data_IF_631479992763
#
_entry.id   IF_631479992763
#
_cell.length_a   1.000
_cell.length_b   1.000
_cell.length_c   1.000
_cell.angle_alpha   90.00
_cell.angle_beta   90.00
_cell.angle_gamma   90.00
#
_symmetry.space_group_name_H-M   'P 1'
#
loop_
_entity.id
_entity.type
_entity.pdbx_description
1 polymer ?
#
# COMPACT_ATOMS: atom_id res chain seq x y z
N UNK A 1 -18.21 30.36 5.34
CA UNK A 1 -17.97 29.25 6.40
C UNK A 1 -18.15 27.77 5.88
N UNK A 2 -17.95 27.34 5.13
CA UNK A 2 -17.70 25.94 4.78
C UNK A 2 -16.59 25.06 4.66
N UNK A 3 -15.45 26.35 4.82
CA UNK A 3 -13.89 25.57 4.67
C UNK A 3 -12.83 25.93 5.90
N UNK A 4 -13.86 25.72 6.99
CA UNK A 4 -13.07 26.05 8.38
C UNK A 4 -13.06 24.94 9.07
N UNK A 5 -14.65 24.52 8.58
CA UNK A 5 -14.84 22.97 9.06
C UNK A 5 -14.27 21.69 8.62
N UNK A 6 -14.24 21.82 7.22
CA UNK A 6 -13.19 20.95 6.45
C UNK A 6 -11.79 21.28 7.34
N UNK A 7 -11.09 22.37 7.36
CA UNK A 7 -9.81 22.35 8.08
C UNK A 7 -9.53 21.59 9.06
N UNK A 8 -10.56 21.73 10.05
CA UNK A 8 -10.36 21.57 11.61
C UNK A 8 -10.70 19.71 10.87
N UNK A 9 -11.48 19.35 10.36
CA UNK A 9 -11.71 17.78 9.73
C UNK A 9 -10.61 17.49 9.57
N UNK A 10 -9.93 17.63 8.48
CA UNK A 10 -8.56 17.03 8.11
C UNK A 10 -7.43 17.39 9.10
N UNK A 11 -7.43 18.16 9.76
CA UNK A 11 -6.69 18.77 11.17
C UNK A 11 -6.33 17.61 11.76
N UNK A 12 -8.08 17.31 12.19
CA UNK A 12 -8.18 16.58 13.52
C UNK A 12 -7.82 14.56 13.02
N UNK A 13 -8.08 14.77 11.73
CA UNK A 13 -7.87 13.29 11.08
C UNK A 13 -6.10 13.29 10.86
N UNK A 14 -5.32 13.91 10.63
CA UNK A 14 -3.77 14.32 10.42
C UNK A 14 -3.32 13.68 12.12
N UNK A 15 -3.65 14.57 12.91
CA UNK A 15 -3.44 14.53 14.58
C UNK A 15 -3.83 13.37 15.03
N UNK A 16 -5.12 12.60 14.31
CA UNK A 16 -5.34 11.48 15.17
C UNK A 16 -4.93 10.20 14.80
N UNK A 17 -4.31 10.41 13.07
CA UNK A 17 -3.55 9.20 12.83
C UNK A 17 -2.06 8.91 12.47
N UNK A 18 -1.82 10.32 13.26
CA UNK A 18 -0.34 10.46 12.67
C UNK A 18 1.02 9.80 13.49
N UNK A 19 0.17 8.76 14.43
CA UNK A 19 1.47 7.86 14.48
C UNK A 19 1.66 6.76 13.86
N UNK A 20 0.19 6.20 13.45
CA UNK A 20 0.10 5.35 12.08
C UNK A 20 0.71 6.22 10.94
N UNK A 21 0.86 6.97 11.15
CA UNK A 21 1.46 7.90 9.27
C UNK A 21 3.35 7.63 9.88
N UNK A 22 3.53 8.00 10.91
CA UNK A 22 5.10 8.12 11.58
C UNK A 22 5.67 7.02 11.65
N UNK A 23 4.76 5.97 12.21
CA UNK A 23 5.56 4.51 12.35
C UNK A 23 5.50 3.71 10.86
N UNK A 24 4.24 3.96 9.84
CA UNK A 24 4.44 3.48 8.77
C UNK A 24 5.43 3.86 7.79
N UNK A 25 5.77 5.26 8.05
CA UNK A 25 7.09 5.69 6.95
C UNK A 25 8.18 5.11 7.71
N UNK A 26 8.24 5.16 8.91
CA UNK A 26 9.54 4.90 9.77
C UNK A 26 10.29 3.43 9.21
N UNK A 27 9.00 2.55 8.88
CA UNK A 27 9.37 0.78 8.75
C UNK A 27 9.40 1.34 7.46
N UNK A 28 8.79 1.78 6.22
CA UNK A 28 8.79 1.66 4.71
C UNK A 28 9.87 2.61 4.50
N UNK A 29 10.72 3.55 5.43
CA UNK A 29 12.20 4.26 5.11
C UNK A 29 13.15 3.20 5.57
N UNK A 30 13.27 2.67 6.93
CA UNK A 30 14.23 2.07 7.04
C UNK A 30 14.39 0.32 6.35
N UNK A 31 13.13 0.25 6.12
CA UNK A 31 13.56 -1.08 4.87
C UNK A 31 13.58 -0.92 3.39
N UNK A 32 13.07 0.48 3.26
CA UNK A 32 14.29 0.99 1.90
C UNK A 32 15.68 1.55 1.84
N UNK A 33 16.12 1.70 3.18
CA UNK A 33 17.59 2.11 3.18
C UNK A 33 18.51 0.71 3.76
N UNK A 34 17.72 -0.17 4.48
CA UNK A 34 17.88 -1.63 4.39
C UNK A 34 18.22 -2.46 3.18
N UNK A 35 17.30 -2.01 2.23
CA UNK A 35 17.34 -2.95 1.00
C UNK A 35 18.42 -2.35 -0.06
N UNK A 36 18.53 -0.86 0.17
CA UNK A 36 19.79 -0.48 -0.81
C UNK A 36 20.97 -0.83 -0.26
N UNK A 37 21.26 -0.83 1.02
CA UNK A 37 22.79 -1.04 1.76
C UNK A 37 23.36 -2.37 1.84
N UNK A 38 21.60 -3.75 1.78
CA UNK A 38 22.65 -4.74 1.77
C UNK A 38 22.38 -5.20 0.88
N UNK A 39 22.62 -4.32 -0.91
CA UNK A 39 23.11 -5.05 -1.76
C UNK A 39 24.20 -5.95 -1.74
N UNK A 40 25.36 -5.55 -1.28
CA UNK A 40 26.33 -6.37 -1.45
C UNK A 40 26.18 -7.82 -0.87
N UNK A 41 25.77 -7.36 0.56
CA UNK A 41 25.66 -8.60 1.41
C UNK A 41 24.62 -9.74 0.61
N UNK A 42 23.57 -9.36 -0.02
CA UNK A 42 23.07 -10.26 -0.46
C UNK A 42 23.51 -10.75 -1.95
N UNK A 43 24.11 -10.21 -2.13
CA UNK A 43 24.77 -10.38 -3.57
C UNK A 43 26.11 -11.48 -3.62
N UNK A 44 26.90 -11.39 -2.54
CA UNK A 44 27.71 -12.69 -1.76
C UNK A 44 26.86 -13.37 -1.31
N UNK A 45 25.82 -13.65 -0.83
CA UNK A 45 25.01 -14.64 -0.18
C UNK A 45 24.62 -15.59 -1.63
N UNK A 46 23.69 -14.87 -2.14
CA UNK A 46 23.17 -15.42 -3.38
C UNK A 46 24.41 -16.36 -4.44
N UNK A 47 25.36 -15.33 -4.11
CA UNK A 47 26.82 -16.03 -5.11
C UNK A 47 27.26 -17.38 -3.99
N UNK A 48 27.43 -17.39 -3.29
CA UNK A 48 27.61 -18.61 -2.34
C UNK A 48 26.58 -19.71 -2.63
N UNK A 49 25.05 -19.32 -2.66
CA UNK A 49 24.03 -20.39 -3.08
C UNK A 49 24.25 -20.53 -3.84
N UNK A 50 24.46 -20.19 -5.19
CA UNK A 50 24.55 -20.69 -6.56
C UNK A 50 26.13 -21.45 -6.77
N UNK A 51 27.15 -21.15 -5.93
CA UNK A 51 28.68 -21.81 -6.31
C UNK A 51 28.38 -22.80 -5.25
N UNK A 52 27.29 -22.60 -4.00
CA UNK A 52 27.98 -24.33 -3.09
C UNK A 52 26.64 -24.86 -3.68
N UNK A 53 25.76 -24.65 -4.23
CA UNK A 53 24.35 -25.74 -4.32
C UNK A 53 24.91 -26.64 -5.12
N UNK A 54 26.12 -26.79 -6.15
CA UNK A 54 26.10 -27.92 -6.97
C UNK A 54 25.02 -27.65 -8.12
N UNK A 55 25.39 -28.47 -9.02
CA UNK A 55 24.31 -28.62 -10.52
C UNK A 55 22.97 -29.31 -10.08
N UNK A 56 21.43 -28.50 -10.18
CA UNK A 56 20.19 -29.49 -9.58
C UNK A 56 19.64 -29.52 -8.67
N UNK A 57 20.84 -28.52 -7.65
CA UNK A 57 20.15 -28.30 -6.40
C UNK A 57 19.03 -27.73 -6.18
N UNK A 58 19.20 -26.35 -7.03
CA UNK A 58 17.86 -25.27 -7.41
C UNK A 58 17.45 -25.65 -9.07
N UNK A 59 15.88 -25.39 -8.46
CA UNK A 59 15.28 -25.46 -9.63
C UNK A 59 15.12 -23.81 -10.42
N UNK A 60 15.32 -24.67 -12.34
CA UNK A 60 15.67 -23.78 -13.06
C UNK A 60 15.17 -22.06 -13.42
N UNK A 61 14.24 -22.27 -12.27
CA UNK A 61 13.52 -20.59 -12.26
C UNK A 61 14.23 -20.02 -11.43
N UNK A 62 14.48 -20.86 -10.04
CA UNK A 62 14.80 -19.84 -8.96
C UNK A 62 16.36 -19.79 -9.37
N UNK A 63 16.71 -20.28 -10.37
CA UNK A 63 18.47 -19.72 -10.79
C UNK A 63 18.56 -18.54 -11.39
N UNK A 64 17.34 -18.84 -12.36
CA UNK A 64 17.53 -17.48 -13.68
C UNK A 64 17.24 -16.32 -13.01
N UNK A 65 16.07 -16.21 -11.33
CA UNK A 65 15.81 -14.97 -10.90
C UNK A 65 16.85 -14.72 -9.72
N UNK A 66 17.84 -15.67 -9.32
CA UNK A 66 18.71 -14.94 -8.90
C UNK A 66 20.08 -14.85 -9.29
N UNK A 67 20.21 -15.01 -10.68
CA UNK A 67 21.14 -14.85 -11.81
C UNK A 67 20.64 -13.36 -12.15
N UNK A 68 19.62 -12.98 -12.42
CA UNK A 68 19.22 -11.48 -12.71
C UNK A 68 18.88 -10.72 -11.71
N UNK A 69 18.94 -10.85 -10.57
CA UNK A 69 19.28 -10.14 -9.19
C UNK A 69 20.88 -10.01 -8.82
N UNK A 70 21.76 -10.91 -9.68
CA UNK A 70 22.92 -10.60 -9.34
C UNK A 70 23.71 -9.47 -10.70
N UNK A 71 23.47 -9.70 -11.41
CA UNK A 71 23.65 -9.18 -12.65
C UNK A 71 22.83 -7.63 -12.77
N UNK A 72 22.32 -7.15 -11.94
CA UNK A 72 21.44 -5.97 -12.39
C UNK A 72 20.88 -5.31 -10.85
N UNK A 73 21.73 -4.53 -10.63
CA UNK A 73 20.87 -3.24 -9.23
C UNK A 73 19.86 -3.17 -9.28
N UNK A 74 19.32 -2.74 -10.40
CA UNK A 74 17.64 -2.74 -10.74
C UNK A 74 17.14 -3.13 -10.56
N UNK A 75 17.29 -4.70 -11.15
CA UNK A 75 16.22 -6.15 -10.63
C UNK A 75 16.24 -6.06 -9.69
N UNK A 76 17.48 -5.97 -8.53
CA UNK A 76 17.31 -6.60 -7.14
C UNK A 76 16.41 -5.63 -6.15
N UNK A 77 16.80 -3.97 -6.78
CA UNK A 77 16.20 -2.78 -6.01
C UNK A 77 14.70 -3.66 -6.60
N UNK A 78 14.52 -3.37 -7.59
CA UNK A 78 12.45 -3.69 -7.73
C UNK A 78 12.17 -5.03 -7.26
N UNK A 79 12.54 -6.35 -7.17
CA UNK A 79 12.23 -7.09 -7.07
C UNK A 79 12.00 -7.24 -5.00
N UNK A 80 13.07 -6.52 -4.08
CA UNK A 80 12.98 -6.46 -3.32
C UNK A 80 12.16 -5.51 -2.58
N UNK A 81 11.94 -4.27 -3.28
CA UNK A 81 11.12 -2.81 -3.73
C UNK A 81 9.87 -3.19 -3.59
N UNK A 82 9.23 -3.62 -4.85
CA UNK A 82 7.84 -3.26 -5.56
C UNK A 82 7.64 -4.76 -5.53
N UNK A 83 8.85 -5.89 -5.16
CA UNK A 83 8.30 -7.19 -5.49
C UNK A 83 7.97 -8.43 -4.35
N UNK A 84 8.12 -7.50 -2.97
CA UNK A 84 8.22 -7.88 -1.54
C UNK A 84 7.64 -7.23 -0.62
N UNK A 85 8.79 -5.98 -0.66
CA UNK A 85 8.37 -4.85 1.03
C UNK A 85 7.42 -4.17 0.85
N UNK A 86 7.62 -3.62 -0.12
CA UNK A 86 6.75 -2.25 -0.54
C UNK A 86 5.41 -2.45 -0.66
N UNK A 87 4.72 -3.26 -1.36
CA UNK A 87 3.29 -3.79 -1.24
C UNK A 87 3.21 -4.82 -0.15
N UNK A 88 3.67 -5.50 0.41
CA UNK A 88 2.90 -6.13 1.56
C UNK A 88 3.14 -4.97 2.96
N UNK A 89 3.98 -4.38 3.19
CA UNK A 89 3.64 -3.39 4.45
C UNK A 89 2.62 -2.10 3.73
N UNK A 90 2.43 -1.65 2.38
CA UNK A 90 1.62 -0.70 2.34
C UNK A 90 -0.01 -1.86 2.28
N UNK A 91 -0.24 -2.88 2.10
CA UNK A 91 -1.39 -3.40 2.40
C UNK A 91 -1.98 -3.43 3.98
N UNK A 92 -0.62 -3.78 4.56
CA UNK A 92 -0.85 -3.63 5.84
C UNK A 92 -1.32 -1.79 6.89
N UNK A 93 -0.15 -1.63 5.68
CA UNK A 93 -0.87 -0.06 6.77
C UNK A 93 -2.18 0.66 6.02
N UNK A 94 -2.67 -0.09 4.65
CA UNK A 94 -3.99 0.25 4.37
C UNK A 94 -5.06 0.39 4.87
N UNK A 95 -5.11 -1.34 5.32
CA UNK A 95 -5.50 -1.78 6.44
C UNK A 95 -5.71 -1.07 7.87
N UNK A 96 -4.47 -0.70 8.60
CA UNK A 96 -4.77 -0.11 9.84
C UNK A 96 -5.35 1.23 9.39
N UNK A 97 -5.15 2.08 8.42
CA UNK A 97 -5.29 3.79 8.45
C UNK A 97 -7.31 3.29 8.20
N UNK A 98 -7.72 2.50 7.28
CA UNK A 98 -8.67 1.82 7.21
C UNK A 98 -9.76 1.36 8.03
N UNK A 99 -9.15 0.55 8.87
CA UNK A 99 -10.05 -0.73 9.72
C UNK A 99 -10.56 0.23 11.27
N UNK A 100 -9.58 1.52 11.50
CA UNK A 100 -10.75 2.37 12.72
C UNK A 100 -11.71 4.02 11.83
N UNK A 101 -11.42 3.93 10.68
CA UNK A 101 -12.07 5.16 10.17
C UNK A 101 -13.61 5.83 10.57
N UNK A 102 -14.12 4.25 10.70
CA UNK A 102 -15.95 4.85 12.05
C UNK A 102 -15.63 3.76 12.49
N UNK A 103 -15.21 2.43 12.81
CA UNK A 103 -15.22 1.55 13.74
C UNK A 103 -14.80 1.79 14.99
N UNK A 104 -13.63 2.62 14.90
CA UNK A 104 -12.54 4.01 16.54
C UNK A 104 -14.17 4.36 16.78
N UNK A 105 -14.75 5.12 16.28
CA UNK A 105 -15.55 6.08 16.57
C UNK A 105 -16.80 5.76 17.29
N UNK A 106 -17.43 4.44 16.51
CA UNK A 106 -18.34 4.01 16.81
C UNK A 106 -18.00 3.28 18.27
N UNK A 107 -16.64 2.35 18.84
CA UNK A 107 -16.06 1.48 19.66
C UNK A 107 -16.32 2.27 20.28
N UNK A 108 -15.80 3.17 20.97
CA UNK A 108 -15.63 4.41 21.32
C UNK A 108 -16.73 5.56 22.31
N UNK A 109 -17.78 5.12 21.50
CA UNK A 109 -19.26 5.78 21.84
C UNK A 109 -18.86 7.33 21.49
N UNK A 110 -17.81 7.83 20.44
CA UNK A 110 -17.56 9.22 20.27
C UNK A 110 -18.41 9.68 19.21
N UNK A 111 -19.19 8.65 17.89
CA UNK A 111 -19.52 8.99 16.73
C UNK A 111 -20.68 10.36 16.77
N UNK A 112 -21.47 10.32 18.07
CA UNK A 112 -22.23 11.32 18.03
C UNK A 112 -22.06 12.25 18.59
N UNK A 113 -20.90 12.76 18.90
CA UNK A 113 -20.70 13.66 19.02
C UNK A 113 -20.06 14.40 18.49
N UNK A 114 -19.41 13.63 16.70
CA UNK A 114 -18.65 13.89 15.35
C UNK A 114 -20.25 14.68 14.83
N UNK A 115 -21.07 13.85 15.08
CA UNK A 115 -22.46 14.46 14.25
C UNK A 115 -23.25 15.31 14.93
N UNK A 116 -23.15 15.79 15.95
CA UNK A 116 -23.41 17.26 16.10
C UNK A 116 -23.10 18.25 15.84
N UNK A 117 -21.69 17.80 15.19
CA UNK A 117 -21.08 19.26 14.20
C UNK A 117 -21.91 19.26 12.88
N UNK A 118 -22.18 20.26 12.29
CA UNK A 118 -23.06 20.88 11.33
C UNK A 118 -22.27 20.60 10.10
N UNK A 119 -21.74 19.11 10.06
CA UNK A 119 -20.74 18.44 8.78
C UNK A 119 -22.14 17.46 8.59
N UNK A 120 -22.17 17.12 6.99
CA UNK A 120 -23.03 15.86 6.83
C UNK A 120 -21.92 14.43 6.92
N UNK A 121 -22.69 13.65 7.53
CA UNK A 121 -21.76 11.79 7.56
C UNK A 121 -20.95 11.44 6.31
N UNK A 122 -21.92 12.16 5.37
CA UNK A 122 -21.02 12.06 3.59
C UNK A 122 -19.51 12.97 3.78
N UNK A 123 -19.25 13.92 4.03
CA UNK A 123 -18.50 14.47 3.96
C UNK A 123 -17.30 14.38 5.45
N UNK A 124 -17.64 13.78 6.45
CA UNK A 124 -16.98 13.51 7.45
C UNK A 124 -16.33 12.07 6.54
N UNK A 125 -17.12 11.20 6.32
CA UNK A 125 -16.19 10.11 5.40
C UNK A 125 -15.38 10.17 4.16
N UNK A 126 -15.60 11.05 3.55
CA UNK A 126 -15.29 11.54 2.45
C UNK A 126 -13.92 12.00 2.63
N UNK A 127 -13.90 12.69 3.56
CA UNK A 127 -12.83 13.78 3.99
C UNK A 127 -11.75 12.82 5.10
N UNK A 128 -12.25 11.99 5.41
CA UNK A 128 -11.36 10.76 6.16
C UNK A 128 -10.66 9.56 5.28
N UNK A 129 -11.35 9.19 3.90
CA UNK A 129 -10.85 8.57 2.98
C UNK A 129 -9.87 9.46 2.05
N UNK A 130 -10.26 10.70 1.50
CA UNK A 130 -9.30 12.00 1.00
C UNK A 130 -7.95 11.54 1.64
N UNK A 131 -7.85 11.96 3.40
CA UNK A 131 -6.39 12.23 3.97
C UNK A 131 -5.83 10.44 4.28
N UNK A 132 -6.83 9.50 4.22
CA UNK A 132 -6.03 7.82 4.39
C UNK A 132 -5.03 8.28 3.01
N UNK A 133 -6.03 7.94 1.90
CA UNK A 133 -5.34 7.90 0.16
C UNK A 133 -4.18 8.68 0.11
N UNK A 134 -4.36 10.22 0.45
CA UNK A 134 -3.07 11.14 0.72
C UNK A 134 -1.82 10.75 1.18
N UNK A 135 -2.25 9.90 3.08
CA UNK A 135 -1.13 9.75 3.27
C UNK A 135 -0.79 8.67 2.98
N UNK A 136 -1.27 7.74 2.22
CA UNK A 136 -0.47 6.61 1.50
C UNK A 136 0.07 6.60 0.56
N UNK A 137 -0.27 7.61 -0.48
CA UNK A 137 0.24 8.33 -1.69
C UNK A 137 1.92 8.78 -1.00
N UNK A 138 1.72 9.64 -0.35
CA UNK A 138 2.98 10.01 0.28
C UNK A 138 3.70 9.89 1.16
N UNK A 139 3.72 8.19 1.72
CA UNK A 139 4.09 7.54 2.57
C UNK A 139 5.16 6.57 1.73
N UNK A 140 4.25 5.98 1.03
CA UNK A 140 4.91 5.50 -0.84
C UNK A 140 5.87 6.38 -1.55
N UNK A 141 5.36 7.39 -2.08
CA UNK A 141 6.34 7.91 -2.67
C UNK A 141 7.49 8.46 -1.77
N UNK A 142 7.62 8.51 -0.47
CA UNK A 142 9.25 9.59 0.57
C UNK A 142 9.93 7.73 0.54
N UNK A 143 9.04 7.16 0.62
CA UNK A 143 10.16 5.70 1.25
C UNK A 143 10.44 5.46 -0.41
N UNK A 144 10.34 5.02 -1.01
CA UNK A 144 10.71 5.19 -2.46
C UNK A 144 11.50 5.73 -2.83
N UNK A 145 11.22 7.16 -2.91
CA UNK A 145 12.51 8.50 -3.22
C UNK A 145 13.76 8.36 -2.37
N UNK A 146 13.28 7.65 -1.28
CA UNK A 146 14.35 7.28 0.17
C UNK A 146 15.40 6.05 -0.26
N UNK A 147 14.88 4.41 -1.00
CA UNK A 147 15.59 3.78 -1.93
C UNK A 147 16.22 4.58 -3.06
N UNK A 148 15.93 5.52 -3.62
CA UNK A 148 16.71 6.16 -4.60
C UNK A 148 17.39 6.69 -4.07
N UNK A 149 17.54 7.48 -3.60
CA UNK A 149 18.69 8.76 -2.83
C UNK A 149 19.57 7.48 -2.13
N UNK A 150 19.02 6.69 -1.46
CA UNK A 150 19.86 5.72 -0.76
C UNK A 150 20.99 4.56 -1.57
N UNK A 151 20.16 4.44 -3.07
CA UNK A 151 21.15 3.71 -3.82
C UNK A 151 21.97 4.26 -4.26
N UNK A 152 21.80 5.38 -5.05
CA UNK A 152 23.02 6.30 -5.27
C UNK A 152 23.68 6.98 -4.81
N UNK A 153 23.43 7.11 -3.30
CA UNK A 153 24.57 7.43 -1.93
C UNK A 153 25.47 6.10 -1.78
N UNK A 154 24.75 5.21 -2.14
CA UNK A 154 26.12 3.57 -2.12
C UNK A 154 26.37 2.97 -3.81
N UNK A 155 26.11 4.34 -4.82
CA UNK A 155 27.03 4.04 -5.89
C UNK A 155 26.83 3.53 -6.90
N UNK A 156 25.37 2.57 -6.50
CA UNK A 156 24.60 1.77 -7.55
C UNK A 156 23.59 2.87 -8.56
N UNK A 157 23.61 2.79 -9.72
CA UNK A 157 22.51 3.45 -10.34
C UNK A 157 21.50 2.80 -10.75
N UNK A 158 20.50 3.64 -10.66
CA UNK A 158 18.51 3.25 -10.39
C UNK A 158 18.28 4.21 -11.29
N UNK A 159 17.28 3.77 -12.52
CA UNK A 159 16.89 4.93 -13.01
C UNK A 159 15.27 5.76 -11.92
N UNK A 160 16.10 6.64 -11.60
CA UNK A 160 15.07 7.18 -10.48
C UNK A 160 13.71 7.48 -10.96
N UNK A 161 13.10 8.05 -12.30
CA UNK A 161 12.30 8.33 -12.84
C UNK A 161 11.47 7.37 -13.31
N UNK A 162 11.89 6.15 -13.84
CA UNK A 162 11.36 4.29 -14.25
C UNK A 162 11.21 4.43 -12.57
N UNK A 163 11.47 4.31 -11.81
CA UNK A 163 11.23 3.45 -10.48
C UNK A 163 10.65 4.26 -9.58
N UNK A 164 10.28 5.47 -9.52
CA UNK A 164 9.53 6.48 -9.24
C UNK A 164 7.76 6.01 -9.97
N UNK A 165 7.79 5.88 -11.21
CA UNK A 165 6.67 5.44 -11.75
C UNK A 165 6.05 4.56 -11.02
N UNK A 166 7.00 3.53 -10.76
CA UNK A 166 6.33 1.92 -10.57
C UNK A 166 5.49 2.49 -9.04
N UNK A 167 5.64 3.57 -8.19
CA UNK A 167 4.61 3.56 -6.83
C UNK A 167 2.92 3.91 -7.21
N UNK A 168 3.05 4.17 -8.60
CA UNK A 168 1.76 4.61 -8.93
C UNK A 168 1.06 3.00 -8.91
N UNK A 169 0.99 2.16 -9.43
CA UNK A 169 0.55 0.93 -8.98
C UNK A 169 0.29 0.30 -7.60
N UNK A 170 1.89 0.50 -6.47
CA UNK A 170 1.37 0.81 -5.31
C UNK A 170 0.11 1.43 -5.03
N UNK A 171 0.81 2.24 -5.22
CA UNK A 171 -0.76 3.55 -4.16
C UNK A 171 -1.98 3.31 -4.92
N UNK A 172 -2.35 2.69 -6.12
CA UNK A 172 -3.74 2.65 -6.70
C UNK A 172 -3.90 1.43 -5.81
N UNK A 173 -2.99 0.37 -5.72
CA UNK A 173 -3.43 -0.63 -5.13
C UNK A 173 -4.06 -0.79 -3.74
N UNK A 174 -2.91 -0.58 -2.68
CA UNK A 174 -2.81 -0.37 -1.90
C UNK A 174 -4.25 0.51 -1.37
N UNK A 175 -5.02 2.20 -1.80
CA UNK A 175 -6.02 2.36 -2.06
C UNK A 175 -7.51 1.18 -1.87
N UNK A 176 -7.10 0.74 -3.05
CA UNK A 176 -8.32 -0.39 -3.27
C UNK A 176 -8.36 -0.86 -1.59
N UNK A 177 -7.33 -1.67 -1.37
CA UNK A 177 -6.95 -2.41 -0.29
C UNK A 177 -7.64 -1.33 1.25
N UNK A 178 -7.17 -0.39 0.82
CA UNK A 178 -7.95 1.07 1.92
C UNK A 178 -9.29 1.19 2.50
N UNK A 179 -9.67 1.25 1.04
CA UNK A 179 -11.13 1.49 0.87
C UNK A 179 -11.75 0.19 1.29
N UNK A 180 -11.66 -1.18 0.76
CA UNK A 180 -12.13 -2.51 1.54
C UNK A 180 -12.11 -1.98 3.14
N UNK A 181 -11.51 -2.09 4.18
CA UNK A 181 -10.86 -2.14 5.10
C UNK A 181 -11.95 -0.46 6.13
N UNK A 182 -11.85 0.38 5.18
CA UNK A 182 -12.90 1.60 5.08
C UNK A 182 -13.98 1.02 4.95
N UNK A 183 -14.94 0.47 4.06
CA UNK A 183 -15.84 -0.26 4.47
C UNK A 183 -16.47 -1.57 5.08
N UNK A 184 -15.23 -2.04 5.53
CA UNK A 184 -15.54 -3.05 7.00
C UNK A 184 -15.39 -2.16 8.27
N UNK A 185 -15.20 -1.21 8.19
CA UNK A 185 -15.16 -0.09 8.99
C UNK A 185 -16.42 0.51 9.44
N UNK A 186 -17.19 0.61 8.29
CA UNK A 186 -18.27 1.01 8.23
C UNK A 186 -19.53 0.00 8.85
N UNK A 187 -19.06 -1.45 8.84
CA UNK A 187 -19.74 -2.64 8.96
C UNK A 187 -19.83 -2.88 9.97
N UNK A 188 -18.41 -3.07 10.64
CA UNK A 188 -18.63 -3.14 12.33
C UNK A 188 -18.12 -2.45 13.18
N UNK A 189 -19.00 -2.20 14.18
CA UNK A 189 -18.67 -1.37 15.47
C UNK A 189 -17.17 -1.18 15.92
N UNK A 190 -16.78 -2.40 15.84
CA UNK A 190 -15.71 -2.84 16.55
C UNK A 190 -14.16 -2.64 15.57
N UNK A 191 -13.07 -2.09 15.88
CA UNK A 191 -12.01 -1.63 14.80
C UNK A 191 -11.44 -2.89 14.51
N UNK A 192 -10.81 -3.90 15.62
CA UNK A 192 -10.26 -4.98 15.24
C UNK A 192 -10.92 -6.13 14.56
N UNK A 193 -12.39 -6.15 14.44
CA UNK A 193 -13.26 -6.73 13.75
C UNK A 193 -13.62 -6.63 12.48
N UNK A 194 -13.33 -5.05 12.40
CA UNK A 194 -12.94 -4.83 11.04
C UNK A 194 -11.88 -4.84 10.64
N UNK A 195 -10.43 -4.39 10.45
CA UNK A 195 -9.29 -5.07 10.39
C UNK A 195 -9.32 -6.48 10.08
N UNK A 196 -9.83 -7.45 11.24
CA UNK A 196 -9.36 -8.60 10.72
C UNK A 196 -10.95 -9.63 9.30
N UNK A 197 -11.79 -8.91 9.39
CA UNK A 197 -12.12 -8.79 8.22
C UNK A 197 -11.91 -8.35 6.82
N UNK A 198 -11.41 -6.81 6.87
CA UNK A 198 -10.37 -6.24 5.48
C UNK A 198 -9.11 -6.99 5.32
N UNK A 199 -8.40 -8.11 6.16
CA UNK A 199 -7.16 -8.81 5.91
C UNK A 199 -7.78 -10.13 5.65
N UNK A 200 -8.51 -10.79 5.82
CA UNK A 200 -9.33 -11.82 4.92
C UNK A 200 -9.82 -11.27 3.30
N UNK A 201 -10.30 -10.15 3.37
CA UNK A 201 -10.73 -9.91 1.94
C UNK A 201 -9.22 -9.87 1.18
N UNK A 202 -8.41 -9.53 2.09
CA UNK A 202 -7.23 -8.70 1.62
C UNK A 202 -6.11 -9.99 1.03
N UNK A 203 -6.68 -11.31 1.89
CA UNK A 203 -5.28 -12.34 1.38
C UNK A 203 -6.27 -13.14 0.27
N UNK A 204 -7.84 -12.93 0.42
CA UNK A 204 -8.61 -13.43 -0.60
C UNK A 204 -8.32 -12.53 -2.23
N UNK A 205 -7.71 -11.66 -1.92
CA UNK A 205 -7.25 -10.43 -3.38
C UNK A 205 -6.16 -10.96 -3.47
N UNK A 206 -5.41 -11.95 -3.08
CA UNK A 206 -3.76 -12.45 -3.85
C UNK A 206 -4.53 -13.98 -4.03
N UNK A 207 -5.21 -14.23 -4.38
CA UNK A 207 -5.56 -15.59 -4.69
C UNK A 207 -4.91 -15.38 -6.15
N UNK A 208 -5.93 -14.97 -7.03
CA UNK A 208 -5.87 -14.42 -8.53
C UNK A 208 -4.08 -14.54 -8.93
N UNK A 209 -2.91 -13.85 -8.15
CA UNK A 209 -1.70 -14.06 -8.46
C UNK A 209 -1.36 -15.34 -8.66
N UNK A 210 -1.71 -15.78 -8.35
CA UNK A 210 -1.26 -18.07 -8.30
C UNK A 210 -1.55 -18.56 -9.31
N UNK A 211 -2.61 -17.83 -10.20
CA UNK A 211 -3.59 -18.24 -11.41
C UNK A 211 -3.16 -17.53 -12.70
N UNK A 212 -2.54 -18.19 -13.77
CA UNK A 212 -2.18 -17.41 -15.03
C UNK A 212 -2.96 -16.52 -15.16
N UNK A 213 -4.04 -17.22 -15.89
CA UNK A 213 -5.43 -16.69 -16.71
C UNK A 213 -6.46 -15.34 -15.54
N UNK A 214 -5.79 -15.33 -14.24
CA UNK A 214 -6.68 -14.42 -13.42
C UNK A 214 -5.68 -13.61 -12.84
N UNK A 215 -4.38 -13.57 -13.24
CA UNK A 215 -3.05 -12.38 -12.75
C UNK A 215 -3.46 -11.01 -13.15
N UNK A 216 -4.34 -10.91 -14.44
CA UNK A 216 -4.54 -9.40 -14.49
C UNK A 216 -5.89 -8.98 -13.77
N UNK A 217 -6.57 -9.66 -12.50
CA UNK A 217 -7.34 -9.81 -11.51
C UNK A 217 -6.67 -9.36 -10.08
N UNK A 218 -5.14 -9.10 -10.00
CA UNK A 218 -4.45 -9.42 -8.99
C UNK A 218 -3.93 -7.53 -8.70
N UNK A 219 -4.91 -7.67 -7.80
CA UNK A 219 -4.36 -6.21 -6.78
C UNK A 219 -2.78 -6.31 -7.18
N UNK A 220 -2.17 -7.25 -6.06
CA UNK A 220 -1.10 -7.29 -5.75
C UNK A 220 -0.26 -7.09 -7.15
N UNK A 221 -0.70 -8.13 -7.83
CA UNK A 221 0.06 -8.14 -9.50
C UNK A 221 0.67 -6.48 -9.53
N UNK A 222 -0.43 -5.36 -9.76
CA UNK A 222 -0.77 -4.40 -10.02
C UNK A 222 0.12 -3.53 -9.51
N UNK A 223 0.35 -3.76 -7.71
CA UNK A 223 1.08 -2.94 -7.03
C UNK A 223 2.85 -3.34 -7.16
N UNK A 224 3.03 -4.19 -7.99
CA UNK A 224 4.36 -4.91 -8.30
C UNK A 224 4.85 -4.08 -9.14
N UNK A 225 4.27 -3.16 -10.16
CA UNK A 225 4.67 -2.21 -11.02
C UNK A 225 5.11 -2.90 -12.18
N UNK A 226 5.15 -3.90 -12.45
CA UNK A 226 6.41 -5.11 -13.73
C UNK A 226 6.34 -4.31 -14.75
N UNK A 227 5.16 -3.47 -15.59
CA UNK A 227 5.23 -2.97 -16.98
C UNK A 227 5.98 -1.87 -16.58
N UNK A 228 5.48 -1.41 -15.65
CA UNK A 228 7.29 -0.39 -15.32
C UNK A 228 8.15 -0.97 -15.67
N UNK A 229 8.80 -1.71 -15.06
CA UNK A 229 9.88 -2.47 -15.22
C UNK A 229 10.32 -3.25 -16.06
N UNK A 230 9.22 -3.52 -17.25
CA UNK A 230 9.83 -4.18 -18.48
C UNK A 230 9.86 -3.48 -19.42
N UNK A 231 8.65 -2.59 -19.73
CA UNK A 231 8.31 -1.58 -21.06
C UNK A 231 8.49 0.10 -20.44
N UNK A 232 8.81 0.54 -19.13
CA UNK A 232 8.77 1.36 -18.68
C UNK A 232 8.06 2.75 -18.56
N UNK A 233 6.85 1.73 -18.77
CA UNK A 233 5.54 3.08 -18.92
C UNK A 233 4.58 1.86 -17.94
N UNK A 234 4.02 2.97 -17.17
CA UNK A 234 2.70 2.43 -16.60
C UNK A 234 1.38 1.74 -16.94
N UNK A 235 0.73 0.47 -16.52
CA UNK A 235 -0.25 0.09 -17.10
C UNK A 235 -1.56 0.83 -16.56
N UNK A 236 -1.57 1.52 -17.70
CA UNK A 236 -3.04 3.12 -17.06
C UNK A 236 -4.33 2.39 -17.45
N UNK A 237 -4.15 1.75 -18.18
CA UNK A 237 -5.90 0.29 -17.97
C UNK A 237 -6.43 -0.19 -16.17
N UNK A 238 -4.95 -0.82 -16.17
CA UNK A 238 -4.93 -1.27 -14.68
C UNK A 238 -5.12 -0.29 -13.36
N UNK A 239 -4.31 1.10 -13.76
CA UNK A 239 -4.06 1.83 -13.23
C UNK A 239 -5.70 2.73 -13.05
N UNK A 240 -6.58 2.91 -13.97
CA UNK A 240 -7.53 3.25 -13.66
C UNK A 240 -8.78 2.69 -13.22
N UNK A 241 -8.34 1.05 -13.29
CA UNK A 241 -9.70 0.08 -13.14
C UNK A 241 -9.38 -0.10 -11.39
N UNK A 242 -8.15 0.09 -11.23
CA UNK A 242 -7.73 0.24 -9.56
C UNK A 242 -8.15 1.30 -8.85
N UNK A 243 -7.83 2.56 -9.57
CA UNK A 243 -8.75 3.57 -8.82
C UNK A 243 -10.45 3.65 -9.04
N UNK A 244 -11.03 2.89 -9.82
CA UNK A 244 -12.24 2.99 -10.79
C UNK A 244 -12.98 2.14 -9.02
N UNK A 245 -12.46 1.08 -8.97
CA UNK A 245 -12.60 0.03 -7.82
C UNK A 245 -12.68 0.56 -6.61
N UNK A 246 -11.81 0.78 -6.27
CA UNK A 246 -11.41 2.04 -5.00
C UNK A 246 -12.52 2.93 -4.84
N UNK A 247 -12.81 3.60 -5.67
CA UNK A 247 -13.75 4.95 -6.08
C UNK A 247 -14.95 3.90 -5.87
N UNK A 248 -15.22 3.12 -6.33
CA UNK A 248 -16.71 2.62 -6.08
C UNK A 248 -17.32 1.77 -4.63
N UNK A 249 -15.58 1.02 -4.27
CA UNK A 249 -15.91 0.64 -2.03
C UNK A 249 -15.46 2.03 -1.26
N UNK A 250 -15.69 3.11 -1.75
CA UNK A 250 -15.41 4.16 -0.97
C UNK A 250 -16.49 4.76 -1.11
N UNK A 251 -17.67 4.94 -2.21
CA UNK A 251 -19.02 4.96 -2.21
C UNK A 251 -20.19 4.01 -1.65
N UNK A 252 -19.96 3.15 -1.93
CA UNK A 252 -20.35 2.14 -0.87
C UNK A 252 -20.23 2.09 0.28
N UNK A 253 -19.04 2.33 0.45
CA UNK A 253 -18.87 2.73 2.64
C UNK A 253 -19.47 4.19 3.34
N UNK A 254 -19.12 5.28 2.09
CA UNK A 254 -20.43 6.30 1.93
C UNK A 254 -21.50 6.12 2.39
N UNK A 255 -22.38 5.61 1.54
CA UNK A 255 -23.66 5.07 1.22
C UNK A 255 -24.41 4.45 2.94
N UNK A 256 -23.57 3.41 3.04
CA UNK A 256 -23.26 2.54 4.25
C UNK A 256 -23.82 3.54 5.26
N UNK A 257 -22.67 4.34 5.47
CA UNK A 257 -22.12 5.01 6.43
C UNK A 257 -23.21 6.70 6.90
N UNK A 258 -23.92 6.88 5.77
CA UNK A 258 -25.01 7.59 5.84
C UNK A 258 -26.37 6.86 6.14
N UNK A 259 -26.74 5.60 5.67
CA UNK A 259 -28.08 4.93 6.28
C UNK A 259 -27.96 4.31 7.15
N UNK A 260 -26.88 4.21 8.25
CA UNK A 260 -26.28 3.68 9.64
C UNK A 260 -27.08 4.40 10.72
N UNK A 261 -27.66 4.02 11.14
CA UNK A 261 -28.31 4.23 12.54
C UNK A 261 -27.26 4.74 13.99
N UNK A 262 -27.57 5.78 14.07
CA UNK A 262 -26.39 6.12 15.55
C UNK A 262 -27.36 5.99 16.39
N UNK A 263 -27.22 5.25 17.46
CA UNK A 263 -27.89 4.61 18.70
C UNK A 263 -26.61 5.24 20.15
#
# INVERSE_FOLDING_TARGET
>A
MRTAADRALVWKELRENRWKHVVGAAVLVATAVAVALLFDFVREMLQGLLLGGGEGVLPPALEQIIEAQLRSYFVYAWSNWYGKNLYQVAAVLAIVLGMGLVAAESGNKTLSFLLTRPVSRRRVLAVKLGVGAAALAVIIAVSSLTLVIASHLGGHELPAGRFMLGTMGAWAGSTVIFTVAALMSVLFSDQVKAGMAAAVVAVVMSVPSWVPSLRWLSVYRHMQGLSVMMRGEPDWVAFAALLAAGAGLALAAVHLFERRDVT
#
